data_IF_288887105125
#
_entry.id   IF_288887105125
#
_cell.length_a   1.000
_cell.length_b   1.000
_cell.length_c   1.000
_cell.angle_alpha   90.00
_cell.angle_beta   90.00
_cell.angle_gamma   90.00
#
_symmetry.space_group_name_H-M   'P 1'
#
loop_
_entity.id
_entity.type
_entity.pdbx_description
1 polymer ?
#
# COMPACT_ATOMS: atom_id res chain seq x y z
N UNK A 1 35.43 -20.36 -1.02
CA UNK A 1 33.90 -19.88 -0.48
C UNK A 1 33.33 -20.86 -0.50
N UNK A 2 32.69 -20.90 1.19
CA UNK A 2 31.88 -22.09 1.41
C UNK A 2 30.56 -21.94 0.48
N UNK A 3 30.31 -22.89 -0.48
CA UNK A 3 28.63 -22.61 -0.49
C UNK A 3 27.47 -22.86 0.35
N UNK A 4 26.81 -22.15 0.69
CA UNK A 4 25.54 -21.89 1.08
C UNK A 4 24.65 -22.64 1.75
N UNK A 5 24.36 -23.54 0.51
CA UNK A 5 23.37 -24.55 0.01
C UNK A 5 23.01 -24.85 -1.33
N UNK A 6 21.93 -26.01 -1.59
CA UNK A 6 21.86 -26.31 -3.18
C UNK A 6 20.26 -25.99 -3.46
N UNK A 7 20.45 -25.43 -4.81
CA UNK A 7 19.21 -24.81 -5.07
C UNK A 7 18.69 -25.44 -6.69
N UNK A 8 17.54 -26.10 -6.49
CA UNK A 8 17.01 -26.50 -8.17
C UNK A 8 16.55 -25.41 -8.61
N UNK A 9 16.59 -25.36 -9.84
CA UNK A 9 15.76 -24.57 -10.83
C UNK A 9 15.62 -25.38 -11.55
N UNK A 10 14.01 -25.43 -11.72
CA UNK A 10 13.04 -25.80 -12.55
C UNK A 10 12.27 -25.23 -14.30
N UNK A 11 13.05 -24.92 -14.93
CA UNK A 11 12.37 -24.03 -16.13
C UNK A 11 12.63 -24.02 -16.93
N UNK A 12 11.56 -24.66 -18.54
CA UNK A 12 11.74 -25.18 -19.52
C UNK A 12 12.83 -24.25 -20.86
N UNK A 13 12.83 -23.10 -20.12
CA UNK A 13 13.85 -21.84 -21.31
C UNK A 13 15.04 -22.04 -20.63
N UNK A 14 15.84 -22.84 -21.89
CA UNK A 14 17.65 -23.21 -21.09
C UNK A 14 18.05 -21.46 -20.86
N UNK A 15 17.48 -20.40 -22.05
CA UNK A 15 18.02 -19.50 -21.15
C UNK A 15 18.16 -18.71 -19.88
N UNK A 16 16.85 -19.03 -19.29
CA UNK A 16 16.29 -18.66 -17.62
C UNK A 16 16.82 -18.90 -16.95
N UNK A 17 17.07 -21.01 -16.79
CA UNK A 17 18.12 -21.65 -16.35
C UNK A 17 19.66 -20.78 -16.30
N UNK A 18 20.06 -20.43 -17.44
CA UNK A 18 21.75 -20.17 -17.42
C UNK A 18 21.88 -18.51 -16.29
N UNK A 19 20.63 -17.72 -16.89
CA UNK A 19 20.73 -16.56 -16.18
C UNK A 19 20.66 -16.88 -14.40
N UNK A 20 19.76 -17.53 -14.16
CA UNK A 20 19.45 -17.72 -12.63
C UNK A 20 20.51 -18.69 -11.89
N UNK A 21 20.81 -19.30 -13.04
CA UNK A 21 22.30 -20.14 -12.55
C UNK A 21 23.48 -18.94 -11.97
N UNK A 22 23.45 -18.13 -13.79
CA UNK A 22 24.41 -17.33 -13.35
C UNK A 22 24.47 -16.22 -12.24
N UNK A 23 23.55 -15.56 -11.74
CA UNK A 23 23.04 -14.97 -10.49
C UNK A 23 23.17 -15.58 -9.46
N UNK A 24 22.47 -17.18 -9.23
CA UNK A 24 22.88 -17.83 -7.81
C UNK A 24 24.30 -18.52 -7.70
N UNK A 25 25.24 -18.80 -8.65
CA UNK A 25 26.41 -19.46 -8.71
C UNK A 25 27.07 -19.18 -7.71
N UNK A 26 27.37 -18.22 -7.41
CA UNK A 26 28.39 -17.43 -6.48
C UNK A 26 28.28 -17.75 -5.00
N UNK A 27 26.66 -18.06 -4.55
CA UNK A 27 26.86 -17.97 -3.33
C UNK A 27 26.31 -19.72 -3.02
N UNK A 28 25.48 -20.31 -4.10
CA UNK A 28 25.12 -21.57 -4.13
C UNK A 28 25.30 -22.38 -5.42
N UNK A 29 25.36 -23.78 -4.79
CA UNK A 29 24.94 -24.81 -5.91
C UNK A 29 24.02 -24.96 -6.42
N UNK A 30 23.82 -25.05 -7.96
CA UNK A 30 22.48 -25.01 -9.01
C UNK A 30 22.67 -25.63 -9.87
N UNK A 31 21.68 -26.73 -9.32
CA UNK A 31 21.10 -27.74 -10.29
C UNK A 31 20.23 -26.88 -10.97
N UNK A 32 19.59 -27.61 -12.22
CA UNK A 32 18.53 -27.32 -13.34
C UNK A 32 17.65 -28.23 -13.88
N UNK A 33 16.66 -28.27 -14.46
CA UNK A 33 15.38 -29.03 -14.69
C UNK A 33 14.89 -28.42 -15.59
N UNK A 34 14.56 -29.44 -17.01
CA UNK A 34 13.74 -28.32 -17.71
C UNK A 34 12.11 -28.68 -17.75
N UNK A 35 11.66 -29.98 -17.22
CA UNK A 35 10.61 -30.61 -16.61
C UNK A 35 10.24 -31.19 -15.33
N UNK A 36 9.46 -31.23 -14.71
CA UNK A 36 8.75 -31.63 -13.62
C UNK A 36 9.98 -33.28 -13.13
N UNK A 37 10.20 -34.36 -14.55
CA UNK A 37 9.96 -35.97 -14.20
C UNK A 37 11.61 -35.06 -13.93
N UNK A 38 12.40 -34.49 -14.60
CA UNK A 38 14.29 -34.61 -14.22
C UNK A 38 14.29 -33.87 -13.45
N UNK A 39 13.53 -32.74 -12.37
CA UNK A 39 13.38 -32.26 -11.46
C UNK A 39 13.14 -33.54 -10.17
N UNK A 40 12.05 -34.27 -10.08
CA UNK A 40 11.98 -35.26 -9.37
C UNK A 40 13.43 -36.62 -9.38
N UNK A 41 13.87 -36.56 -10.54
CA UNK A 41 15.13 -37.56 -10.46
C UNK A 41 15.97 -36.68 -9.66
N UNK A 42 15.92 -35.40 -9.68
CA UNK A 42 17.60 -34.85 -8.94
C UNK A 42 16.95 -34.87 -7.52
N UNK A 43 15.34 -34.70 -7.00
CA UNK A 43 14.93 -34.62 -5.49
C UNK A 43 15.56 -36.39 -5.16
N UNK A 44 15.26 -37.35 -5.46
CA UNK A 44 15.65 -37.81 -5.43
C UNK A 44 16.81 -38.77 -4.81
N UNK A 45 17.85 -38.09 -6.15
CA UNK A 45 19.48 -38.37 -5.48
C UNK A 45 20.11 -37.29 -4.97
N UNK A 46 19.99 -36.44 -4.81
CA UNK A 46 20.35 -35.23 -4.57
C UNK A 46 19.56 -34.46 -2.96
N UNK A 47 20.35 -34.18 -2.58
CA UNK A 47 19.95 -32.99 -0.69
C UNK A 47 19.87 -31.28 -1.35
N UNK A 48 18.22 -31.07 -1.62
CA UNK A 48 17.88 -30.04 -2.25
C UNK A 48 17.56 -29.04 -1.03
N UNK A 49 17.98 -27.89 -1.01
CA UNK A 49 17.83 -26.91 0.41
C UNK A 49 16.79 -25.86 0.11
N UNK A 50 16.44 -25.41 -1.44
CA UNK A 50 15.09 -24.68 -2.03
C UNK A 50 15.21 -25.18 -3.12
N UNK A 51 13.72 -24.88 -3.61
CA UNK A 51 13.25 -25.00 -5.06
C UNK A 51 13.17 -23.65 -6.02
N UNK A 52 13.01 -23.84 -6.71
CA UNK A 52 12.99 -22.29 -7.56
C UNK A 52 12.12 -22.71 -8.92
N UNK A 53 11.17 -22.78 -8.77
CA UNK A 53 10.23 -23.45 -9.79
C UNK A 53 9.57 -22.22 -11.05
N UNK A 54 9.55 -21.94 -12.17
CA UNK A 54 8.83 -21.55 -13.47
C UNK A 54 7.53 -21.83 -13.31
N UNK A 55 6.56 -21.12 -13.37
CA UNK A 55 5.18 -21.62 -13.37
C UNK A 55 4.67 -22.22 -14.58
N UNK A 56 5.14 -21.77 -15.75
CA UNK A 56 4.57 -22.23 -16.74
C UNK A 56 5.82 -23.05 -17.51
N UNK A 57 5.62 -24.47 -17.56
CA UNK A 57 6.21 -25.35 -17.95
C UNK A 57 5.36 -26.00 -18.75
N UNK A 58 6.17 -26.76 -20.14
CA UNK A 58 5.21 -27.86 -20.95
C UNK A 58 4.83 -28.94 -19.86
N UNK A 59 3.54 -28.79 -20.31
CA UNK A 59 2.72 -30.31 -19.88
C UNK A 59 1.99 -29.97 -18.48
N UNK A 60 2.52 -29.27 -17.57
CA UNK A 60 2.36 -29.17 -16.07
C UNK A 60 2.89 -27.37 -15.67
N UNK A 61 1.93 -26.90 -14.54
CA UNK A 61 2.11 -25.91 -14.15
C UNK A 61 2.86 -25.94 -12.32
N UNK A 62 3.96 -25.31 -12.71
CA UNK A 62 4.81 -25.01 -11.61
C UNK A 62 4.27 -25.25 -9.88
N UNK A 63 3.02 -24.93 -9.63
CA UNK A 63 2.25 -25.03 -8.61
C UNK A 63 2.00 -26.51 -8.65
N UNK A 64 1.31 -27.39 -9.75
CA UNK A 64 0.73 -28.81 -9.72
C UNK A 64 1.91 -29.31 -9.21
N UNK A 65 3.55 -29.41 -9.99
CA UNK A 65 4.63 -29.68 -9.43
C UNK A 65 5.04 -29.55 -8.19
N UNK A 66 4.81 -28.68 -7.71
CA UNK A 66 5.27 -28.03 -6.56
C UNK A 66 4.02 -28.75 -5.10
N UNK A 67 3.21 -28.98 -5.63
CA UNK A 67 2.10 -29.62 -4.75
C UNK A 67 2.85 -31.09 -4.62
N UNK A 68 3.34 -32.06 -5.60
CA UNK A 68 3.50 -32.96 -5.42
C UNK A 68 4.73 -32.86 -4.66
N UNK A 69 5.82 -32.20 -5.02
CA UNK A 69 6.78 -32.56 -4.01
C UNK A 69 6.55 -31.66 -2.59
N UNK A 70 5.81 -31.49 -2.42
CA UNK A 70 5.59 -30.67 -0.67
C UNK A 70 4.80 -32.23 -0.31
N UNK A 71 4.44 -33.51 -1.14
CA UNK A 71 3.95 -34.58 -0.46
C UNK A 71 5.50 -35.63 -0.17
N UNK A 72 6.01 -35.68 -1.53
CA UNK A 72 6.99 -36.74 -1.22
C UNK A 72 8.53 -36.30 -0.51
N UNK A 73 8.82 -34.28 -0.94
CA UNK A 73 9.46 -34.07 -0.44
C UNK A 73 9.71 -32.71 0.32
N UNK A 74 8.90 -33.48 1.12
CA UNK A 74 7.91 -31.90 2.40
C UNK A 74 10.02 -30.42 2.62
N UNK A 75 10.69 -31.24 2.73
CA UNK A 75 11.89 -30.11 3.65
C UNK A 75 12.26 -29.45 2.97
N UNK A 76 12.35 -29.30 1.49
CA UNK A 76 12.91 -28.21 0.65
C UNK A 76 12.01 -26.89 0.31
N UNK A 77 12.14 -25.87 0.75
CA UNK A 77 11.72 -24.69 0.96
C UNK A 77 11.41 -24.52 -0.58
N UNK A 78 10.30 -24.42 -1.00
CA UNK A 78 9.25 -24.17 -2.30
C UNK A 78 9.20 -22.57 -2.75
N UNK A 79 9.77 -22.34 -3.68
CA UNK A 79 9.76 -20.94 -4.53
C UNK A 79 8.91 -20.83 -5.77
N UNK A 80 8.39 -19.71 -6.10
CA UNK A 80 7.55 -19.55 -7.88
C UNK A 80 8.41 -18.21 -8.62
N UNK A 81 8.08 -18.45 -9.68
CA UNK A 81 8.88 -17.66 -10.52
C UNK A 81 7.63 -17.36 -11.61
N UNK A 82 7.04 -16.33 -12.14
CA UNK A 82 5.89 -15.72 -13.06
C UNK A 82 6.10 -14.77 -13.66
N UNK A 83 5.25 -14.74 -14.37
CA UNK A 83 5.08 -12.85 -15.47
C UNK A 83 4.11 -12.28 -15.22
N UNK A 84 3.75 -11.42 -15.10
CA UNK A 84 2.74 -10.54 -15.25
C UNK A 84 1.33 -10.85 -15.79
N UNK A 85 1.43 -12.03 -16.42
CA UNK A 85 0.32 -12.55 -17.17
C UNK A 85 -0.42 -13.88 -16.38
N UNK A 86 -0.19 -14.20 -15.49
CA UNK A 86 -0.86 -15.10 -14.58
C UNK A 86 -2.24 -14.89 -13.38
N UNK A 87 -2.83 -16.23 -14.13
CA UNK A 87 -3.91 -15.83 -13.31
C UNK A 87 -4.12 -16.72 -11.57
N UNK A 88 -5.30 -15.91 -11.29
CA UNK A 88 -5.30 -15.90 -9.86
C UNK A 88 -5.75 -17.20 -9.38
N UNK A 89 -5.70 -18.26 -10.04
CA UNK A 89 -5.80 -19.93 -9.63
C UNK A 89 -4.68 -20.35 -9.72
N UNK A 90 -3.70 -19.92 -9.60
CA UNK A 90 -1.93 -19.84 -9.86
C UNK A 90 -1.78 -19.46 -7.91
N UNK A 91 -2.76 -18.22 -7.35
CA UNK A 91 -2.84 -17.75 -6.11
C UNK A 91 -3.10 -18.39 -4.86
N UNK A 92 -4.57 -19.30 -5.57
CA UNK A 92 -5.10 -20.07 -4.54
C UNK A 92 -4.10 -21.17 -4.30
N UNK A 93 -3.23 -21.71 -5.34
CA UNK A 93 -2.70 -23.03 -5.34
C UNK A 93 -1.02 -22.68 -4.65
N UNK A 94 -0.91 -21.64 -4.39
CA UNK A 94 0.31 -21.03 -3.28
C UNK A 94 0.04 -21.76 -2.18
N UNK A 95 -0.67 -21.81 -1.26
CA UNK A 95 -0.82 -21.81 0.15
C UNK A 95 -1.17 -23.91 0.06
N UNK A 96 -1.45 -24.52 -0.81
CA UNK A 96 -1.71 -26.58 -0.97
C UNK A 96 -0.71 -26.60 -1.29
N UNK A 97 0.57 -26.00 -2.31
CA UNK A 97 1.38 -26.34 -2.36
C UNK A 97 2.39 -25.86 -1.11
N UNK A 98 2.50 -25.23 -0.03
CA UNK A 98 3.04 -24.65 0.66
C UNK A 98 4.62 -24.02 0.45
N UNK A 99 3.82 -22.81 -1.03
CA UNK A 99 4.93 -22.27 -1.61
C UNK A 99 5.60 -20.97 -0.38
N UNK A 100 6.80 -21.05 -0.03
CA UNK A 100 7.33 -19.89 0.66
C UNK A 100 7.19 -18.04 0.25
N UNK A 101 7.41 -18.30 -1.27
CA UNK A 101 7.72 -17.05 -2.03
C UNK A 101 7.25 -17.06 -3.57
N UNK A 102 6.66 -15.91 -3.43
CA UNK A 102 6.12 -15.27 -5.23
C UNK A 102 7.11 -14.37 -5.74
N UNK A 103 7.54 -14.95 -6.89
CA UNK A 103 9.10 -13.81 -7.52
C UNK A 103 8.03 -13.88 -9.01
N UNK A 104 8.38 -12.43 -8.96
CA UNK A 104 7.70 -11.85 -10.36
C UNK A 104 9.07 -11.19 -11.28
N UNK A 105 8.52 -11.41 -12.66
CA UNK A 105 9.89 -11.61 -13.70
C UNK A 105 9.03 -9.88 -14.17
N UNK A 106 9.91 -9.07 -14.53
CA UNK A 106 11.33 -9.29 -14.45
C UNK A 106 11.91 -9.05 -13.06
N UNK A 107 12.67 -10.23 -12.29
CA UNK A 107 13.81 -10.11 -11.13
C UNK A 107 15.14 -9.01 -11.17
N UNK A 108 15.22 -8.53 -10.18
CA UNK A 108 16.07 -8.10 -9.79
C UNK A 108 17.20 -8.87 -9.34
N UNK A 109 18.60 -8.89 -9.81
CA UNK A 109 19.39 -9.97 -9.17
C UNK A 109 19.97 -9.90 -7.91
N UNK A 110 19.97 -8.81 -7.00
CA UNK A 110 20.90 -8.65 -5.80
C UNK A 110 19.58 -9.15 -5.01
N UNK A 111 17.80 -8.72 -5.50
CA UNK A 111 16.65 -9.21 -4.69
C UNK A 111 16.56 -10.98 -4.27
N UNK A 112 16.82 -11.25 -5.55
CA UNK A 112 16.87 -12.48 -6.16
C UNK A 112 17.63 -13.29 -4.96
N UNK A 113 18.95 -12.99 -4.97
CA UNK A 113 19.77 -13.56 -4.02
C UNK A 113 19.95 -13.48 -2.70
N UNK A 114 18.92 -12.65 -2.45
CA UNK A 114 18.59 -12.51 -0.30
C UNK A 114 17.75 -13.03 -0.23
N UNK A 115 16.62 -13.71 -1.55
CA UNK A 115 15.02 -14.26 -1.01
C UNK A 115 15.69 -15.74 -1.00
N UNK A 116 16.77 -15.96 -1.65
CA UNK A 116 17.31 -17.88 -1.44
C UNK A 116 18.41 -17.92 -0.44
N UNK A 117 18.88 -16.69 -0.23
CA UNK A 117 19.66 -16.62 1.33
C UNK A 117 18.63 -17.35 2.48
N UNK A 118 17.41 -16.43 2.41
CA UNK A 118 16.28 -16.65 3.46
C UNK A 118 15.85 -17.87 3.28
N UNK A 119 15.32 -18.49 2.13
CA UNK A 119 14.46 -19.99 1.65
C UNK A 119 15.62 -20.87 2.25
N UNK A 120 17.01 -20.58 2.22
CA UNK A 120 18.37 -21.63 2.93
C UNK A 120 18.47 -21.65 4.32
N UNK A 121 18.31 -20.34 5.04
CA UNK A 121 18.35 -20.23 6.01
C UNK A 121 16.78 -21.07 7.20
N UNK A 122 15.95 -20.55 6.09
CA UNK A 122 14.28 -21.21 6.59
C UNK A 122 14.77 -22.64 6.45
N UNK A 123 15.84 -23.34 5.98
CA UNK A 123 15.74 -25.17 5.33
C UNK A 123 16.32 -25.83 7.02
N UNK A 124 17.50 -24.99 6.61
CA UNK A 124 18.60 -25.05 8.13
C UNK A 124 18.14 -25.19 9.60
N UNK A 125 16.92 -24.21 9.51
CA UNK A 125 16.04 -23.62 11.02
C UNK A 125 15.14 -24.91 11.01
N UNK A 126 14.49 -25.19 10.09
CA UNK A 126 13.79 -26.68 10.07
C UNK A 126 14.61 -28.23 10.48
N UNK A 127 15.64 -28.38 9.67
CA UNK A 127 16.16 -29.50 10.13
C UNK A 127 17.03 -29.34 11.61
N UNK A 128 17.60 -28.29 11.82
CA UNK A 128 17.80 -28.31 13.45
C UNK A 128 16.67 -28.72 14.35
N UNK A 129 15.74 -27.93 13.97
CA UNK A 129 14.04 -28.09 14.78
C UNK A 129 14.39 -29.90 15.05
N UNK A 130 14.11 -30.70 14.37
CA UNK A 130 13.85 -31.90 13.76
C UNK A 130 15.02 -32.90 14.29
N UNK A 131 16.27 -32.34 14.05
CA UNK A 131 17.69 -32.91 14.51
C UNK A 131 17.64 -32.95 16.44
N UNK A 132 17.17 -31.91 16.85
CA UNK A 132 17.25 -32.16 18.32
C UNK A 132 15.83 -32.47 18.68
N UNK A 133 15.50 -33.09 18.16
CA UNK A 133 14.29 -33.69 18.89
C UNK A 133 13.87 -35.61 18.43
N UNK A 134 15.39 -36.20 18.76
CA UNK A 134 15.45 -37.70 19.24
C UNK A 134 15.13 -37.78 20.43
N UNK A 135 13.86 -37.97 20.71
CA UNK A 135 13.39 -38.67 21.45
C UNK A 135 12.34 -38.49 21.90
N UNK A 136 11.36 -38.83 21.54
CA UNK A 136 9.57 -39.00 21.56
C UNK A 136 8.87 -39.21 21.03
N UNK A 137 8.36 -40.12 20.99
CA UNK A 137 7.49 -40.84 20.19
C UNK A 137 6.49 -40.18 19.43
N UNK A 138 5.58 -40.14 18.33
CA UNK A 138 4.69 -39.52 17.56
C UNK A 138 3.53 -39.33 18.42
N UNK A 139 2.87 -38.30 18.38
CA UNK A 139 1.74 -37.51 18.88
C UNK A 139 1.55 -36.15 18.18
N UNK A 140 0.41 -35.75 17.71
CA UNK A 140 -0.28 -35.38 16.90
C UNK A 140 -0.06 -33.27 17.33
N UNK A 141 1.37 -32.60 17.84
CA UNK A 141 1.53 -31.53 18.19
C UNK A 141 2.81 -31.07 17.39
N UNK A 142 2.83 -30.72 16.35
CA UNK A 142 4.17 -30.48 15.58
C UNK A 142 3.28 -29.19 14.40
N UNK A 143 2.15 -29.05 14.42
CA UNK A 143 1.49 -27.80 13.74
C UNK A 143 1.41 -26.46 14.50
N UNK A 144 1.60 -26.67 15.86
CA UNK A 144 1.73 -26.02 17.03
C UNK A 144 2.78 -24.82 16.79
N UNK A 145 4.12 -25.49 16.28
CA UNK A 145 5.31 -24.40 16.61
C UNK A 145 5.76 -23.84 15.10
N UNK A 146 5.33 -24.32 14.17
CA UNK A 146 5.28 -23.51 12.67
C UNK A 146 4.24 -22.66 12.50
N UNK A 147 3.43 -22.11 13.35
CA UNK A 147 2.24 -21.47 14.10
C UNK A 147 3.32 -20.26 15.28
N UNK A 148 4.34 -20.97 15.52
CA UNK A 148 4.33 -20.20 16.73
C UNK A 148 5.88 -19.29 16.30
N UNK A 149 6.54 -19.57 15.05
CA UNK A 149 7.74 -18.96 14.38
C UNK A 149 6.62 -17.39 13.60
N UNK A 150 5.46 -17.94 12.62
CA UNK A 150 5.24 -17.07 11.90
C UNK A 150 4.47 -16.12 13.18
N UNK A 151 3.83 -16.26 14.03
CA UNK A 151 3.15 -15.92 15.75
C UNK A 151 4.51 -14.73 15.58
N UNK A 152 5.43 -14.54 15.73
CA UNK A 152 6.68 -13.75 16.16
C UNK A 152 7.28 -12.66 15.20
N UNK A 153 7.34 -13.42 13.92
CA UNK A 153 7.64 -12.15 12.28
C UNK A 153 6.76 -11.61 12.48
N UNK A 154 5.19 -11.75 12.38
CA UNK A 154 3.95 -11.41 12.02
C UNK A 154 3.49 -9.91 13.09
N UNK A 155 3.84 -10.45 14.06
CA UNK A 155 3.52 -9.95 15.35
C UNK A 155 4.54 -8.94 15.52
N UNK A 156 5.84 -8.89 15.37
CA UNK A 156 6.88 -7.70 15.53
C UNK A 156 6.20 -6.87 14.04
N UNK A 157 6.02 -6.98 13.04
CA UNK A 157 5.85 -6.47 11.99
C UNK A 157 4.59 -5.59 12.25
N UNK A 158 3.57 -6.13 12.63
CA UNK A 158 2.52 -5.77 12.71
C UNK A 158 2.44 -5.06 14.00
N UNK A 159 2.71 -4.64 15.11
CA UNK A 159 2.41 -4.46 16.42
C UNK A 159 2.15 -3.06 16.82
N UNK A 160 1.11 -2.94 18.02
CA UNK A 160 0.66 -1.49 18.06
C UNK A 160 2.38 -0.39 17.99
N UNK A 161 3.38 -1.12 18.86
CA UNK A 161 4.48 -0.20 18.63
C UNK A 161 5.18 0.17 16.91
N UNK A 162 4.60 -0.21 16.16
CA UNK A 162 5.07 0.20 14.89
C UNK A 162 4.22 1.25 14.51
N UNK A 163 3.36 2.09 15.01
CA UNK A 163 2.42 2.87 15.09
C UNK A 163 3.17 3.98 15.82
N UNK A 164 4.62 4.87 14.19
CA UNK A 164 4.99 5.88 15.53
C UNK A 164 4.51 6.60 16.42
N UNK A 165 4.54 7.30 16.77
CA UNK A 165 4.27 8.18 17.52
C UNK A 165 4.69 8.85 18.91
N UNK A 166 4.95 9.77 19.15
CA UNK A 166 5.41 10.43 20.28
C UNK A 166 4.14 10.27 22.03
N UNK A 167 5.14 10.31 22.86
CA UNK A 167 4.34 10.33 23.89
C UNK A 167 3.43 10.99 24.20
N UNK A 168 3.50 12.59 23.78
CA UNK A 168 2.14 13.23 24.12
C UNK A 168 0.67 13.10 22.98
N UNK A 169 1.28 12.21 22.13
CA UNK A 169 0.47 12.20 20.84
C UNK A 169 -1.22 11.29 21.52
N UNK A 170 -1.94 12.01 20.50
CA UNK A 170 -3.26 11.45 20.90
C UNK A 170 -3.64 10.02 20.41
N UNK A 171 -2.48 9.91 19.40
CA UNK A 171 -2.56 8.28 19.08
C UNK A 171 -2.16 7.15 20.48
N UNK A 172 -2.10 7.70 21.64
CA UNK A 172 -1.92 6.93 22.86
C UNK A 172 -3.44 6.36 22.93
N UNK A 173 -4.50 7.20 22.90
CA UNK A 173 -6.10 7.13 23.42
C UNK A 173 -6.19 5.85 22.11
N UNK A 174 -5.93 6.31 20.85
CA UNK A 174 -6.58 5.44 19.76
C UNK A 174 -5.60 3.49 19.37
N UNK A 175 -4.33 3.92 20.22
CA UNK A 175 -3.83 2.64 20.67
C UNK A 175 -4.16 1.68 21.54
N UNK A 176 -4.34 2.55 23.05
CA UNK A 176 -5.57 1.66 23.60
C UNK A 176 -6.60 1.07 23.34
N UNK A 177 -7.31 2.05 22.66
CA UNK A 177 -8.75 1.37 22.23
C UNK A 177 -8.72 0.12 21.19
N UNK A 178 -7.44 0.33 20.38
CA UNK A 178 -7.02 -1.22 19.39
C UNK A 178 -7.06 -1.52 19.88
N UNK A 179 -6.08 -2.09 21.34
CA UNK A 179 -5.75 -3.40 21.94
C UNK A 179 -7.03 -3.45 22.72
N UNK A 180 -7.59 -2.84 23.22
CA UNK A 180 -9.41 -3.18 23.97
C UNK A 180 -10.04 -4.31 22.87
N UNK A 181 -9.82 -3.47 21.75
CA UNK A 181 -10.80 -3.89 20.49
C UNK A 181 -10.04 -5.71 20.47
N UNK A 182 -8.97 -5.60 20.14
CA UNK A 182 -8.29 -6.99 20.02
C UNK A 182 -8.50 -7.84 20.74
N UNK A 183 -8.47 -7.80 21.97
CA UNK A 183 -9.01 -9.03 23.10
C UNK A 183 -10.53 -9.03 22.75
N UNK A 184 -11.40 -8.46 22.34
CA UNK A 184 -12.95 -9.30 21.62
C UNK A 184 -12.71 -9.11 20.17
N UNK A 185 -13.91 -10.46 20.10
CA UNK A 185 -14.42 -10.74 18.73
C UNK A 185 -15.52 -9.77 18.23
N UNK A 186 -15.29 -8.46 18.07
CA UNK A 186 -15.98 -7.38 18.24
C UNK A 186 -15.56 -6.89 16.31
N UNK A 187 -16.75 -6.40 15.83
CA UNK A 187 -16.38 -5.59 14.43
C UNK A 187 -16.05 -4.03 14.77
N UNK A 188 -15.18 -3.48 14.09
CA UNK A 188 -14.32 -2.50 14.90
C UNK A 188 -14.45 -1.34 13.72
N UNK A 189 -15.08 -0.19 13.77
CA UNK A 189 -14.73 0.63 12.73
C UNK A 189 -14.25 1.65 12.77
N UNK A 190 -12.86 2.00 11.67
CA UNK A 190 -11.92 2.70 11.90
C UNK A 190 -12.44 3.81 11.28
N UNK A 191 -12.67 5.22 11.35
CA UNK A 191 -12.87 6.77 11.01
C UNK A 191 -11.39 7.66 10.54
N UNK A 192 -11.22 8.38 9.76
CA UNK A 192 -10.56 9.30 9.84
C UNK A 192 -9.92 9.73 8.32
N UNK A 193 -9.30 11.06 8.16
CA UNK A 193 -8.80 10.71 7.01
C UNK A 193 -8.19 9.98 5.83
N UNK A 194 -8.20 10.10 5.02
CA UNK A 194 -7.54 9.92 3.47
C UNK A 194 -5.74 9.16 4.49
N UNK A 195 -4.89 8.51 4.41
CA UNK A 195 -3.67 8.18 5.00
C UNK A 195 -2.78 8.64 5.91
N UNK A 196 -4.25 8.32 6.85
CA UNK A 196 -3.40 8.80 8.71
C UNK A 196 -3.37 7.55 9.30
N UNK A 197 -3.34 6.29 8.02
CA UNK A 197 -2.87 4.68 9.05
C UNK A 197 -4.07 4.13 9.28
N UNK A 198 -4.86 3.91 8.98
CA UNK A 198 -6.29 3.54 9.43
C UNK A 198 -6.01 1.55 8.83
N UNK A 199 -5.36 1.10 7.80
CA UNK A 199 -5.02 0.09 7.38
C UNK A 199 -3.23 -0.63 8.77
N UNK A 200 -3.09 0.45 8.81
CA UNK A 200 -1.67 0.04 9.66
C UNK A 200 -2.44 -0.21 11.58
N UNK A 201 -3.51 0.54 11.53
CA UNK A 201 -4.04 0.41 13.46
C UNK A 201 -5.26 -1.30 12.38
N UNK A 202 -5.73 -1.65 11.71
CA UNK A 202 -6.60 -2.53 11.42
C UNK A 202 -6.06 -3.87 11.51
N UNK A 203 -4.39 -3.89 10.92
CA UNK A 203 -3.12 -4.81 10.94
C UNK A 203 -2.82 -4.86 12.17
N UNK A 204 -2.85 -4.32 13.44
CA UNK A 204 -2.27 -4.13 14.96
C UNK A 204 -3.37 -4.62 15.29
N UNK A 205 -5.00 -4.53 15.23
CA UNK A 205 -5.97 -5.50 16.05
C UNK A 205 -6.08 -7.03 15.62
N UNK A 206 -5.77 -7.33 14.08
CA UNK A 206 -5.33 -8.05 13.88
C UNK A 206 -4.70 -9.33 14.36
N UNK A 207 -3.00 -8.57 14.43
CA UNK A 207 -2.32 -9.35 14.96
C UNK A 207 -2.27 -9.25 16.66
N UNK A 208 -2.83 -8.59 16.97
CA UNK A 208 -2.94 -8.37 18.39
C UNK A 208 -4.23 -9.32 19.06
N UNK A 209 -4.93 -9.88 18.31
CA UNK A 209 -6.47 -10.47 18.52
C UNK A 209 -5.77 -12.45 18.47
N UNK A 210 -6.85 -13.34 19.31
CA UNK A 210 -7.01 -14.33 19.06
C UNK A 210 -7.00 -14.34 17.90
N UNK A 211 -7.30 -14.30 16.38
CA UNK A 211 -7.14 -14.48 15.31
C UNK A 211 -5.80 -13.99 14.75
N UNK A 212 -4.85 -13.63 15.61
CA UNK A 212 -3.34 -13.31 14.99
C UNK A 212 -3.17 -14.25 14.11
N UNK A 213 -3.41 -15.60 14.24
CA UNK A 213 -2.88 -16.83 13.40
C UNK A 213 -3.53 -17.16 12.15
N UNK A 214 -4.53 -16.23 11.87
CA UNK A 214 -5.92 -16.59 10.71
C UNK A 214 -5.28 -15.43 9.28
N UNK A 215 -6.26 -16.01 8.13
CA UNK A 215 -6.02 -15.36 7.12
C UNK A 215 -6.85 -13.71 8.18
N UNK A 216 -5.78 -12.41 7.35
CA UNK A 216 -6.23 -11.11 7.51
C UNK A 216 -6.19 -11.10 5.72
N UNK A 217 -7.33 -10.92 5.21
CA UNK A 217 -7.59 -10.13 4.13
C UNK A 217 -8.37 -8.71 4.30
N UNK A 218 -8.12 -8.10 2.71
CA UNK A 218 -7.88 -6.49 2.82
C UNK A 218 -8.49 -6.27 1.38
N UNK A 219 -9.55 -5.77 1.54
CA UNK A 219 -10.54 -4.85 0.18
C UNK A 219 -10.79 -3.89 0.45
N UNK A 220 -10.46 -2.98 -0.98
CA UNK A 220 -10.61 -1.65 -0.89
C UNK A 220 -12.20 -1.62 -1.77
N UNK A 221 -13.24 -1.44 -1.16
CA UNK A 221 -14.81 -0.86 -1.20
C UNK A 221 -14.86 0.24 -2.50
N UNK A 222 -14.16 0.94 -2.47
CA UNK A 222 -14.26 2.26 -3.29
C UNK A 222 -13.28 2.11 -4.78
N UNK A 223 -12.44 0.74 -4.47
CA UNK A 223 -11.50 0.89 -5.65
C UNK A 223 -12.21 -0.03 -6.88
N UNK A 224 -13.42 -0.45 -7.07
CA UNK A 224 -14.19 -1.44 -7.88
C UNK A 224 -15.48 -0.95 -7.97
N UNK A 225 -16.25 -0.94 -9.41
CA UNK A 225 -17.20 -1.30 -9.47
C UNK A 225 -18.38 -2.29 -8.71
N UNK A 226 -19.59 -2.01 -8.26
CA UNK A 226 -20.38 -3.23 -7.55
C UNK A 226 -19.90 -4.41 -7.77
N UNK A 227 -20.62 -5.01 -9.72
CA UNK A 227 -20.59 -6.50 -9.61
C UNK A 227 -19.35 -6.81 -9.84
N UNK A 228 -17.79 -6.49 -9.60
CA UNK A 228 -16.95 -6.77 -9.76
C UNK A 228 -16.35 -6.94 -8.06
N UNK A 229 -16.75 -5.93 -7.10
CA UNK A 229 -16.65 -5.90 -5.55
C UNK A 229 -17.70 -7.07 -5.43
N UNK A 230 -18.92 -7.34 -5.73
CA UNK A 230 -19.42 -8.38 -5.08
C UNK A 230 -19.06 -9.56 -5.64
N UNK A 231 -18.20 -9.89 -6.59
CA UNK A 231 -17.96 -11.13 -6.88
C UNK A 231 -16.33 -11.59 -6.38
N UNK A 232 -16.19 -10.54 -6.08
CA UNK A 232 -14.37 -10.61 -5.16
C UNK A 232 -14.89 -10.70 -3.75
N UNK A 233 -16.03 -10.05 -3.05
CA UNK A 233 -16.19 -10.43 -1.76
C UNK A 233 -16.87 -11.96 -1.20
N UNK A 234 -17.77 -11.86 -2.34
CA UNK A 234 -18.78 -13.11 -2.03
C UNK A 234 -18.95 -14.48 -2.54
N UNK A 235 -17.85 -14.43 -3.93
CA UNK A 235 -17.68 -15.26 -4.99
C UNK A 235 -18.74 -14.94 -6.06
N UNK A 236 -18.50 -15.73 -7.04
CA UNK A 236 -19.28 -15.89 -8.28
C UNK A 236 -19.33 -17.48 -8.81
N UNK A 237 -20.33 -17.92 -9.33
CA UNK A 237 -20.87 -19.14 -10.18
C UNK A 237 -20.17 -18.38 -12.19
N UNK A 238 -19.58 -19.62 -12.63
CA UNK A 238 -19.49 -19.40 -14.24
C UNK A 238 -20.92 -18.88 -14.82
N UNK A 239 -20.90 -18.11 -15.70
CA UNK A 239 -22.02 -17.46 -15.81
C UNK A 239 -23.25 -16.90 -15.24
N UNK A 240 -22.78 -16.18 -14.10
CA UNK A 240 -23.40 -15.12 -13.16
C UNK A 240 -23.46 -14.09 -13.89
N UNK A 241 -22.23 -13.62 -14.30
CA UNK A 241 -22.68 -12.21 -15.24
C UNK A 241 -21.72 -12.16 -16.05
N UNK A 242 -21.86 -11.24 -17.37
CA UNK A 242 -21.15 -11.23 -18.39
C UNK A 242 -19.45 -10.82 -18.34
N UNK A 243 -19.41 -11.65 -18.25
CA UNK A 243 -17.42 -12.11 -18.09
C UNK A 243 -17.08 -13.06 -17.08
N UNK A 244 -17.87 -13.85 -16.39
CA UNK A 244 -18.02 -14.69 -14.96
C UNK A 244 -17.73 -16.09 -16.12
N UNK A 245 -16.20 -16.09 -16.93
CA UNK A 245 -16.11 -17.50 -17.37
C UNK A 245 -15.84 -18.71 -16.06
N UNK A 246 -15.20 -18.22 -15.12
CA UNK A 246 -15.00 -19.26 -14.07
C UNK A 246 -15.44 -19.19 -13.04
N UNK A 247 -15.68 -20.28 -11.70
CA UNK A 247 -15.98 -19.91 -10.66
C UNK A 247 -15.12 -19.35 -9.80
N UNK A 248 -15.32 -18.01 -8.89
CA UNK A 248 -14.38 -17.80 -7.93
C UNK A 248 -14.48 -17.44 -6.58
N UNK A 249 -13.62 -18.28 -5.86
CA UNK A 249 -14.05 -18.10 -4.45
C UNK A 249 -14.26 -16.61 -3.56
N UNK A 250 -15.07 -16.25 -2.78
CA UNK A 250 -15.34 -14.99 -2.34
C UNK A 250 -14.00 -14.92 -1.26
N UNK A 251 -13.71 -13.73 -1.09
CA UNK A 251 -12.93 -13.21 -0.02
C UNK A 251 -13.10 -13.02 1.68
N UNK A 252 -14.56 -13.05 1.82
CA UNK A 252 -15.24 -13.60 2.60
C UNK A 252 -14.83 -15.30 3.55
N UNK A 253 -14.82 -16.05 2.38
CA UNK A 253 -14.75 -17.36 2.45
C UNK A 253 -13.22 -17.25 2.79
N UNK A 254 -12.06 -17.05 1.90
CA UNK A 254 -10.67 -16.76 2.25
C UNK A 254 -10.79 -16.23 3.46
N UNK A 255 -10.79 -15.34 3.82
CA UNK A 255 -11.14 -14.88 5.32
C UNK A 255 -11.80 -15.63 6.83
N UNK A 256 -12.44 -17.01 5.90
CA UNK A 256 -13.13 -17.41 7.27
C UNK A 256 -11.84 -17.93 8.12
N UNK A 257 -12.46 -18.19 9.37
CA UNK A 257 -12.01 -18.19 10.60
C UNK A 257 -11.28 -17.21 11.64
N UNK A 258 -10.74 -16.06 9.98
CA UNK A 258 -9.75 -14.76 10.10
C UNK A 258 -10.26 -13.63 10.45
N UNK A 259 -10.42 -12.59 9.45
CA UNK A 259 -10.85 -11.13 9.41
C UNK A 259 -10.45 -10.25 8.07
N UNK A 260 -11.52 -9.89 8.12
CA UNK A 260 -11.79 -8.96 7.18
C UNK A 260 -11.35 -7.50 6.97
N UNK A 261 -10.98 -6.96 6.43
CA UNK A 261 -10.89 -5.62 6.64
C UNK A 261 -11.10 -4.67 5.13
N UNK A 262 -12.24 -4.14 5.19
CA UNK A 262 -12.98 -3.19 4.65
C UNK A 262 -12.84 -2.05 4.75
N UNK A 263 -12.12 -1.32 3.39
CA UNK A 263 -11.17 0.23 3.39
C UNK A 263 -12.41 0.64 2.40
N UNK A 264 -12.55 1.93 2.88
CA UNK A 264 -13.37 3.02 2.28
C UNK A 264 -14.99 2.33 2.07
N UNK A 265 -15.48 1.58 2.93
CA UNK A 265 -16.91 1.72 3.34
C UNK A 265 -17.70 2.41 3.09
N UNK A 266 -17.39 3.88 2.92
CA UNK A 266 -18.74 4.50 2.43
C UNK A 266 -18.91 5.30 1.81
N UNK A 267 -17.90 4.29 0.51
CA UNK A 267 -18.32 4.69 -0.99
C UNK A 267 -19.29 3.55 -1.56
N UNK A 268 -19.20 2.44 -0.58
CA UNK A 268 -20.36 1.99 -1.45
C UNK A 268 -21.80 2.09 -1.25
N UNK A 269 -22.25 1.20 -2.53
CA UNK A 269 -23.70 1.43 -3.15
C UNK A 269 -24.69 0.71 -2.39
N UNK A 270 -25.93 1.91 -2.15
CA UNK A 270 -27.34 1.53 -1.29
C UNK A 270 -27.64 0.06 -1.49
N UNK A 271 -27.50 -0.93 -3.11
CA UNK A 271 -27.68 -2.20 -3.07
C UNK A 271 -26.84 -3.27 -2.28
N UNK A 272 -25.20 -2.98 -2.24
CA UNK A 272 -24.04 -3.38 -2.11
C UNK A 272 -24.35 -3.41 -0.75
N UNK A 273 -24.64 -2.14 0.22
CA UNK A 273 -25.01 -2.20 1.71
C UNK A 273 -25.77 -2.86 2.22
N UNK A 274 -26.80 -3.99 1.16
CA UNK A 274 -28.05 -4.77 1.10
C UNK A 274 -27.33 -6.21 1.64
N UNK A 275 -26.00 -6.60 0.41
CA UNK A 275 -25.39 -8.02 0.76
C UNK A 275 -24.39 -7.84 1.54
N UNK A 276 -23.91 -6.71 2.23
CA UNK A 276 -23.13 -6.98 3.33
C UNK A 276 -23.69 -6.96 4.45
N UNK A 277 -24.89 -6.52 4.81
CA UNK A 277 -25.65 -6.72 5.85
C UNK A 277 -25.98 -7.97 5.91
N UNK A 278 -26.34 -8.80 5.27
CA UNK A 278 -27.07 -10.30 4.81
C UNK A 278 -25.70 -11.11 5.27
N UNK A 279 -24.03 -10.76 5.29
CA UNK A 279 -22.98 -11.62 5.82
C UNK A 279 -22.91 -10.95 7.03
N UNK A 280 -22.85 -9.72 7.74
CA UNK A 280 -22.58 -9.64 8.71
C UNK A 280 -23.39 -9.59 10.16
N UNK A 281 -25.03 -9.95 9.42
CA UNK A 281 -26.10 -10.39 10.54
C UNK A 281 -26.07 -12.39 10.35
N UNK A 282 -26.01 -12.77 9.54
CA UNK A 282 -26.16 -14.14 9.14
C UNK A 282 -25.42 -14.85 8.81
N UNK A 283 -23.72 -14.65 8.81
CA UNK A 283 -22.75 -15.19 8.87
C UNK A 283 -22.99 -16.10 8.04
N UNK A 284 -23.70 -15.39 6.95
CA UNK A 284 -23.86 -16.55 5.81
C UNK A 284 -23.39 -15.76 4.44
N UNK A 285 -22.95 -15.95 3.14
CA UNK A 285 -22.39 -15.31 2.06
C UNK A 285 -23.31 -16.35 0.88
N UNK A 286 -23.95 -15.90 0.03
CA UNK A 286 -24.41 -16.37 -1.32
C UNK A 286 -23.25 -15.91 -2.56
N UNK A 287 -22.78 -17.53 -2.91
CA UNK A 287 -21.58 -16.75 -4.06
C UNK A 287 -22.80 -16.39 -5.45
N UNK A 288 -22.75 -15.30 -6.15
CA UNK A 288 -23.41 -14.41 -7.49
C UNK A 288 -23.27 -15.76 -8.48
N UNK A 289 -25.16 -15.88 -8.87
CA UNK A 289 -25.70 -17.31 -9.57
C UNK A 289 -25.32 -18.36 -8.88
N UNK A 290 -25.35 -18.64 -7.74
CA UNK A 290 -25.16 -19.43 -6.25
C UNK A 290 -27.03 -19.93 -5.90
N UNK A 291 -27.43 -21.04 -5.62
CA UNK A 291 -28.34 -21.35 -5.08
C UNK A 291 -27.73 -21.21 -3.84
N UNK A 292 -27.06 -22.21 -3.14
CA UNK A 292 -26.94 -22.82 -1.92
C UNK A 292 -25.53 -21.54 -0.87
N UNK A 293 -26.16 -21.24 0.32
CA UNK A 293 -25.54 -20.26 1.48
C UNK A 293 -24.61 -21.49 1.54
N UNK A 294 -23.45 -20.55 2.00
CA UNK A 294 -22.08 -21.23 2.69
C UNK A 294 -22.14 -20.44 4.06
N UNK A 295 -21.67 -21.12 5.07
CA UNK A 295 -21.96 -19.88 6.37
C UNK A 295 -20.20 -19.21 6.59
N UNK A 296 -19.76 -18.87 7.24
CA UNK A 296 -18.05 -17.99 7.06
C UNK A 296 -18.20 -17.72 8.29
N UNK A 297 -17.37 -17.61 9.26
CA UNK A 297 -17.29 -17.08 10.52
C UNK A 297 -16.09 -15.97 10.31
N UNK A 298 -16.44 -14.60 10.39
CA UNK A 298 -15.15 -13.80 9.75
C UNK A 298 -15.43 -12.73 10.69
N UNK A 299 -14.15 -12.28 11.67
CA UNK A 299 -14.08 -11.00 12.20
C UNK A 299 -14.09 -9.98 10.65
N UNK A 300 -15.12 -8.47 11.24
CA UNK A 300 -14.97 -7.40 10.29
C UNK A 300 -14.20 -6.21 10.93
N UNK A 301 -13.57 -5.89 10.12
CA UNK A 301 -13.23 -4.09 10.57
C UNK A 301 -12.61 -3.58 9.37
N UNK A 302 -13.79 -2.34 9.44
CA UNK A 302 -14.12 -1.43 8.38
C UNK A 302 -13.12 -0.24 8.67
N UNK A 303 -12.84 0.55 7.73
CA UNK A 303 -12.36 2.02 7.26
C UNK A 303 -13.43 2.54 6.84
N UNK A 304 -13.04 4.07 6.72
CA UNK A 304 -13.70 5.23 6.28
C UNK A 304 -13.01 6.65 6.66
N UNK A 305 -13.01 7.34 5.31
CA UNK A 305 -12.76 8.92 5.37
C UNK A 305 -13.78 9.86 5.33
N UNK A 306 -15.20 9.00 5.04
CA UNK A 306 -16.33 9.91 5.39
C UNK A 306 -17.05 9.93 6.57
N UNK A 307 -18.35 11.12 6.57
CA UNK A 307 -19.07 10.93 8.30
C UNK A 307 -19.76 10.25 7.89
N UNK A 308 -20.31 8.74 8.64
CA UNK A 308 -21.20 7.71 8.10
C UNK A 308 -22.26 7.85 8.23
N UNK A 309 -22.57 8.99 9.95
CA UNK A 309 -23.64 9.73 10.29
C UNK A 309 -24.00 10.62 9.64
N UNK A 310 -23.73 11.44 9.25
CA UNK A 310 -24.18 12.11 7.88
C UNK A 310 -24.27 11.46 6.47
N UNK A 311 -23.91 10.63 6.57
CA UNK A 311 -24.43 9.43 5.08
C UNK A 311 -25.60 9.29 5.58
N UNK A 312 -26.04 8.29 6.73
CA UNK A 312 -27.02 7.87 7.23
C UNK A 312 -28.37 8.85 6.93
N UNK A 313 -28.24 9.99 7.76
CA UNK A 313 -28.86 11.33 7.94
C UNK A 313 -29.17 11.56 6.10
N UNK A 314 -28.41 11.73 5.27
CA UNK A 314 -28.51 11.75 3.87
C UNK A 314 -29.48 10.91 3.08
N UNK A 315 -29.65 9.74 3.64
CA UNK A 315 -30.13 8.20 3.07
C UNK A 315 -29.05 7.82 2.04
N UNK A 316 -27.89 8.00 2.07
CA UNK A 316 -26.88 7.13 1.21
C UNK A 316 -26.03 5.70 2.08
N UNK A 317 -26.23 5.93 3.08
CA UNK A 317 -26.17 4.93 4.32
C UNK A 317 -27.17 4.28 4.80
N UNK A 318 -26.88 2.75 4.73
CA UNK A 318 -27.90 2.25 6.10
C UNK A 318 -27.79 2.05 7.68
N UNK A 319 -28.74 3.03 8.08
CA UNK A 319 -28.74 2.94 9.33
C UNK A 319 -28.35 1.45 10.08
N UNK A 320 -29.08 0.59 9.51
CA UNK A 320 -29.08 -1.07 10.26
C UNK A 320 -27.00 -1.65 10.12
N UNK A 321 -26.40 -1.47 9.16
CA UNK A 321 -25.20 -1.80 8.88
C UNK A 321 -24.57 -1.10 9.04
N UNK A 322 -24.73 0.48 9.52
CA UNK A 322 -23.87 1.70 10.76
C UNK A 322 -23.58 0.73 12.05
N UNK A 323 -24.78 0.83 12.19
CA UNK A 323 -24.49 -0.11 13.63
C UNK A 323 -24.07 -1.04 13.69
N UNK A 324 -24.17 -2.54 12.77
CA UNK A 324 -23.09 -3.23 12.79
C UNK A 324 -21.96 -3.17 12.72
N UNK A 325 -21.32 -2.29 11.80
CA UNK A 325 -20.33 -1.92 11.51
C UNK A 325 -19.56 -1.44 12.84
N UNK A 326 -20.00 -0.16 13.10
CA UNK A 326 -19.72 0.44 14.14
C UNK A 326 -20.10 0.17 16.14
N UNK A 327 -19.48 -0.93 15.91
CA UNK A 327 -19.84 -1.89 17.14
C UNK A 327 -18.88 -1.43 18.34
N UNK A 328 -17.60 -1.00 17.41
CA UNK A 328 -16.48 -0.63 18.23
C UNK A 328 -16.24 0.04 17.50
N UNK A 329 -16.18 1.85 17.53
CA UNK A 329 -15.64 2.96 16.54
C UNK A 329 -14.41 3.65 17.56
N UNK A 330 -13.38 3.85 16.11
CA UNK A 330 -12.32 4.25 16.79
C UNK A 330 -11.87 5.25 15.93
N UNK A 331 -11.66 6.30 16.08
CA UNK A 331 -11.43 7.08 15.22
C UNK A 331 -9.75 7.89 15.54
N UNK A 332 -8.92 8.32 13.67
CA UNK A 332 -7.77 8.24 13.73
C UNK A 332 -7.39 9.74 13.55
N UNK A 333 -6.47 10.45 14.48
CA UNK A 333 -6.61 11.90 13.96
C UNK A 333 -5.82 12.39 12.94
N UNK A 334 -6.09 13.12 12.35
CA UNK A 334 -5.38 13.99 11.13
C UNK A 334 -3.62 14.47 11.57
N UNK A 335 -2.92 14.14 10.59
CA UNK A 335 -1.21 14.38 10.78
C UNK A 335 -1.17 15.93 11.25
N UNK A 336 -2.18 17.07 11.19
CA UNK A 336 -2.52 18.37 11.66
C UNK A 336 -2.66 18.46 13.04
N UNK A 337 -3.09 17.10 13.70
CA UNK A 337 -3.99 17.60 14.98
C UNK A 337 -2.67 17.07 16.36
N UNK A 338 -2.20 16.14 15.10
CA UNK A 338 -0.99 15.24 15.74
C UNK A 338 0.65 16.25 15.32
N UNK A 339 1.41 17.44 15.66
CA UNK A 339 2.12 17.96 14.64
C UNK A 339 3.28 17.14 15.70
N UNK A 340 3.50 17.40 16.94
CA UNK A 340 4.26 16.41 17.52
C UNK A 340 5.00 15.15 17.01
N UNK A 341 4.26 14.33 16.32
CA UNK A 341 4.42 12.61 15.93
C UNK A 341 4.89 13.32 14.19
N UNK A 342 4.88 14.46 14.02
CA UNK A 342 5.27 14.77 12.33
C UNK A 342 7.24 14.30 12.26
N UNK A 343 7.80 14.92 12.54
CA UNK A 343 8.99 14.70 12.87
C UNK A 343 9.59 13.17 13.56
N UNK A 344 8.70 12.76 14.13
CA UNK A 344 9.24 11.37 13.99
C UNK A 344 8.91 10.12 13.14
N UNK A 345 7.90 10.42 12.72
CA UNK A 345 7.21 9.98 11.26
C UNK A 345 8.23 10.31 9.68
N UNK A 346 8.35 11.71 10.03
CA UNK A 346 9.58 12.23 8.64
C UNK A 346 10.82 11.28 9.03
N UNK A 347 11.33 10.97 10.42
CA UNK A 347 12.71 10.69 10.60
C UNK A 347 12.48 8.42 10.53
N UNK A 348 11.42 8.05 10.41
CA UNK A 348 10.64 7.13 10.95
C UNK A 348 11.09 6.41 8.79
N UNK A 349 10.07 7.16 8.08
CA UNK A 349 10.13 7.16 6.43
C UNK A 349 11.57 7.60 5.98
N UNK A 350 11.99 8.49 6.27
CA UNK A 350 13.88 8.99 5.82
C UNK A 350 14.83 7.49 6.44
N UNK A 351 14.59 6.92 6.98
CA UNK A 351 14.98 5.88 7.35
C UNK A 351 14.74 3.96 6.53
N UNK A 352 13.68 4.21 5.78
CA UNK A 352 12.91 3.47 5.38
C UNK A 352 13.57 4.10 3.88
N UNK A 353 13.78 4.82 3.57
CA UNK A 353 14.10 5.04 2.19
C UNK A 353 15.46 5.07 2.07
N UNK A 354 16.09 5.68 2.92
CA UNK A 354 18.03 5.28 3.03
C UNK A 354 18.46 4.02 2.56
N UNK A 355 17.61 3.02 3.51
CA UNK A 355 17.75 1.39 3.16
C UNK A 355 17.85 1.15 1.53
N UNK A 356 15.89 1.80 1.28
CA UNK A 356 15.31 1.23 -0.18
C UNK A 356 16.28 1.93 -1.38
N UNK A 357 16.69 2.84 -1.38
CA UNK A 357 17.74 3.47 -2.16
C UNK A 357 18.92 3.69 -2.01
N UNK A 358 19.80 2.78 -1.17
CA UNK A 358 21.11 2.10 -1.04
C UNK A 358 21.76 4.00 -0.72
N UNK A 359 20.88 5.22 -0.28
CA UNK A 359 21.99 6.34 0.25
C UNK A 359 21.79 6.13 2.04
N UNK A 360 22.52 6.19 3.15
CA UNK A 360 22.84 5.99 4.47
C UNK A 360 23.12 7.16 4.86
N UNK A 361 23.52 8.13 3.97
CA UNK A 361 24.37 9.25 4.81
C UNK A 361 23.07 10.34 4.27
N UNK A 362 21.76 10.13 3.70
CA UNK A 362 20.69 10.83 3.67
C UNK A 362 20.32 11.80 5.22
N UNK A 363 19.99 13.17 5.31
CA UNK A 363 19.84 13.63 6.39
C UNK A 363 18.52 14.71 6.09
N UNK A 364 18.10 15.15 7.28
CA UNK A 364 17.18 16.43 6.61
C UNK A 364 18.06 17.98 7.58
N UNK A 365 18.12 18.73 6.63
CA UNK A 365 18.40 20.23 7.25
C UNK A 365 17.32 20.94 8.82
N UNK A 366 17.63 21.33 9.83
CA UNK A 366 17.22 21.92 10.63
C UNK A 366 15.52 22.67 10.34
N UNK A 367 15.62 23.40 8.81
CA UNK A 367 14.87 23.72 8.60
C UNK A 367 13.54 23.08 7.66
N UNK A 368 14.24 21.73 7.28
CA UNK A 368 12.76 20.90 6.47
C UNK A 368 12.05 20.39 7.51
N UNK A 369 13.00 20.26 8.90
CA UNK A 369 11.86 19.50 9.83
C UNK A 369 10.95 20.47 10.75
N UNK A 370 11.49 21.97 10.44
CA UNK A 370 10.59 23.02 10.90
C UNK A 370 9.52 23.50 9.86
N UNK A 371 9.81 23.28 8.65
CA UNK A 371 8.71 23.55 8.11
C UNK A 371 7.44 22.43 7.66
N UNK A 372 7.95 20.87 8.42
CA UNK A 372 7.47 20.20 8.07
C UNK A 372 6.23 20.05 9.25
N UNK A 373 6.61 20.08 10.24
CA UNK A 373 6.12 20.59 11.11
C UNK A 373 4.77 21.68 11.16
N UNK A 374 5.25 22.80 10.47
CA UNK A 374 4.16 23.96 9.87
C UNK A 374 3.31 23.61 9.56
N UNK A 375 3.12 22.38 8.21
CA UNK A 375 2.71 22.29 7.07
C UNK A 375 1.30 21.30 7.41
N UNK A 376 0.56 21.39 7.18
CA UNK A 376 -0.80 20.90 7.42
C UNK A 376 -1.12 19.50 7.27
N UNK A 377 -0.49 19.25 6.29
CA UNK A 377 -0.68 17.62 5.43
C UNK A 377 -2.09 17.50 5.56
N UNK A 378 -2.63 18.36 4.15
CA UNK A 378 -4.25 17.66 4.09
C UNK A 378 -4.13 15.52 3.45
N UNK A 379 -3.15 15.20 3.42
CA UNK A 379 -3.14 14.11 2.57
C UNK A 379 -2.36 13.02 3.82
N UNK A 380 -2.03 13.70 5.03
CA UNK A 380 -1.43 13.13 6.22
C UNK A 380 -0.42 12.16 6.07
N UNK A 381 0.25 11.12 6.52
CA UNK A 381 1.10 10.48 6.83
C UNK A 381 1.41 10.13 4.84
N UNK A 382 0.15 9.81 4.15
CA UNK A 382 0.70 9.27 2.53
C UNK A 382 1.57 10.73 1.99
N UNK A 383 0.67 11.58 2.49
CA UNK A 383 1.47 13.04 1.99
C UNK A 383 2.82 13.13 2.35
N UNK A 384 3.29 12.93 3.58
CA UNK A 384 4.47 13.33 3.84
C UNK A 384 5.57 12.02 3.42
N UNK A 385 4.92 10.70 3.37
CA UNK A 385 5.96 9.86 2.58
C UNK A 385 5.98 9.66 1.02
N UNK A 386 5.02 10.77 0.17
CA UNK A 386 5.33 10.56 -0.71
C UNK A 386 5.99 11.71 -1.31
N UNK A 387 6.03 13.43 0.35
CA UNK A 387 7.04 14.39 -0.17
C UNK A 387 8.78 14.09 -0.22
N UNK A 388 8.89 13.45 1.43
CA UNK A 388 10.13 12.81 1.24
C UNK A 388 10.68 11.70 0.32
N UNK A 389 10.01 10.99 0.45
CA UNK A 389 10.48 9.79 -1.36
C UNK A 389 10.55 10.77 -2.48
N UNK A 390 9.97 11.91 -2.79
CA UNK A 390 10.50 12.92 -3.95
C UNK A 390 11.55 13.85 -3.63
N UNK A 391 11.69 14.64 -2.40
CA UNK A 391 12.74 14.86 -1.81
C UNK A 391 13.95 14.27 -2.22
N UNK A 392 14.38 12.70 -1.85
CA UNK A 392 15.29 11.67 -1.45
C UNK A 392 15.69 11.99 -3.55
N UNK A 393 14.66 11.69 -4.19
CA UNK A 393 14.77 11.51 -5.45
C UNK A 393 15.47 12.68 -6.62
N UNK A 394 15.25 13.98 -6.05
CA UNK A 394 15.63 14.99 -6.31
C UNK A 394 16.66 16.02 -5.83
N UNK A 395 17.27 15.19 -4.78
CA UNK A 395 18.55 15.71 -3.91
C UNK A 395 19.70 15.16 -4.26
N UNK A 396 20.57 16.48 -4.92
CA UNK A 396 21.97 15.78 -5.39
C UNK A 396 22.93 16.01 -4.34
N UNK A 397 22.60 16.58 -3.34
CA UNK A 397 23.31 16.27 -1.82
C UNK A 397 22.42 15.20 -0.93
N UNK A 398 23.22 14.47 -0.01
CA UNK A 398 22.99 13.81 1.41
C UNK A 398 21.94 14.94 2.23
N UNK A 399 22.13 16.36 2.68
CA UNK A 399 21.39 17.02 3.27
C UNK A 399 20.09 17.64 2.41
N UNK A 400 19.22 17.06 2.77
CA UNK A 400 17.33 17.05 2.40
C UNK A 400 17.10 18.66 3.14
N UNK A 401 17.21 19.65 1.94
CA UNK A 401 16.73 20.86 2.17
C UNK A 401 15.01 21.08 2.11
N UNK A 402 14.64 21.99 2.74
CA UNK A 402 12.74 22.20 2.63
C UNK A 402 12.08 22.49 1.54
N UNK A 403 11.57 21.77 1.16
CA UNK A 403 10.54 21.38 -0.18
C UNK A 403 10.50 22.90 -0.58
N UNK A 404 10.41 23.56 -1.85
CA UNK A 404 10.21 25.01 -1.85
C UNK A 404 8.12 24.61 -1.99
N UNK A 405 8.13 23.59 -2.61
CA UNK A 405 6.13 23.59 -2.25
C UNK A 405 5.83 23.66 -1.33
N UNK A 406 6.25 23.10 0.06
CA UNK A 406 5.82 23.57 1.69
C UNK A 406 5.91 24.71 1.61
N UNK A 407 6.49 26.12 0.93
CA UNK A 407 6.41 27.40 0.96
C UNK A 407 5.08 27.92 -0.05
N UNK A 408 4.57 27.03 -0.98
CA UNK A 408 3.89 27.40 -1.90
C UNK A 408 1.70 26.85 -1.57
N UNK A 409 2.06 25.77 -0.70
CA UNK A 409 0.99 25.39 -0.32
C UNK A 409 0.41 25.85 1.16
N UNK A 410 1.19 26.34 2.16
CA UNK A 410 1.09 27.01 3.39
C UNK A 410 0.31 27.96 3.39
N UNK A 411 -0.14 28.70 2.29
CA UNK A 411 -1.07 29.70 2.29
C UNK A 411 -1.06 29.77 0.50
N UNK A 412 -2.53 29.54 0.30
CA UNK A 412 -3.31 31.05 0.00
C UNK A 412 -1.64 32.08 0.60
N UNK A 413 -0.75 32.27 -0.03
CA UNK A 413 -0.13 33.11 -0.37
C UNK A 413 -1.15 33.92 -1.46
N UNK A 414 -2.26 35.28 -0.89
CA UNK A 414 -2.93 36.02 -2.14
C UNK A 414 -1.72 36.12 -3.15
N UNK A 415 -1.79 35.42 -4.17
CA UNK A 415 -1.31 35.73 -5.84
C UNK A 415 -1.51 37.38 -5.43
N UNK A 416 -0.57 38.34 -4.80
CA UNK A 416 -0.67 39.41 -4.50
C UNK A 416 -2.02 40.34 -5.12
N UNK A 417 -3.26 40.26 -3.96
CA UNK A 417 -4.56 40.50 -4.82
C UNK A 417 -4.18 41.82 -5.57
N UNK A 418 -4.18 41.50 -6.68
CA UNK A 418 -4.20 42.83 -7.66
C UNK A 418 -5.48 43.75 -7.01
N UNK A 419 -4.98 44.81 -6.57
CA UNK A 419 -6.32 45.79 -5.69
C UNK A 419 -7.05 46.11 -7.07
N UNK A 420 -8.03 45.33 -7.09
CA UNK A 420 -9.26 45.59 -8.11
C UNK A 420 -10.18 44.61 -7.67
N UNK A 421 -11.17 44.79 -6.90
CA UNK A 421 -12.82 43.93 -6.98
C UNK A 421 -13.18 43.04 -8.28
N UNK A 422 -13.01 42.00 -7.80
CA UNK A 422 -13.22 40.98 -8.77
C UNK A 422 -14.96 40.54 -8.96
N UNK A 423 -15.63 41.69 -8.44
CA UNK A 423 -17.23 41.86 -7.98
C UNK A 423 -17.81 42.52 -8.89
N UNK A 424 -18.59 41.90 -9.98
CA UNK A 424 -19.45 42.62 -11.10
C UNK A 424 -19.43 43.05 -12.10
N UNK A 425 -19.86 42.54 -13.22
CA UNK A 425 -20.43 42.70 -14.54
C UNK A 425 -19.75 44.11 -15.27
N UNK A 426 -17.64 43.56 -15.03
CA UNK A 426 -16.87 44.40 -15.88
C UNK A 426 -16.61 43.07 -17.37
N UNK A 427 -17.14 44.34 -18.33
CA UNK A 427 -16.88 43.33 -20.05
C UNK A 427 -15.17 42.67 -20.36
N UNK A 428 -15.04 41.87 -20.95
CA UNK A 428 -13.34 41.53 -21.27
C UNK A 428 -12.42 42.83 -21.46
N UNK A 429 -13.45 43.72 -22.11
CA UNK A 429 -12.69 44.55 -22.46
C UNK A 429 -11.82 45.58 -21.12
N UNK A 430 -12.93 45.79 -20.28
CA UNK A 430 -12.45 46.16 -18.78
C UNK A 430 -11.80 45.35 -18.26
N UNK A 431 -11.56 44.22 -17.78
CA UNK A 431 -10.22 43.49 -17.57
C UNK A 431 -9.01 43.46 -18.24
N UNK A 432 -9.56 43.26 -19.50
CA UNK A 432 -8.03 43.56 -20.16
C UNK A 432 -7.24 45.43 -19.72
N UNK A 433 -8.22 46.15 -19.87
CA UNK A 433 -7.59 47.52 -19.66
C UNK A 433 -6.98 47.78 -18.21
N UNK A 434 -8.09 47.10 -16.87
CA UNK A 434 -7.42 46.91 -15.79
C UNK A 434 -5.59 46.54 -15.58
N UNK A 435 -5.33 44.92 -16.58
CA UNK A 435 -4.65 44.60 -16.69
C UNK A 435 -3.39 45.62 -16.85
N UNK A 436 -3.71 46.01 -17.88
CA UNK A 436 -2.88 47.10 -19.02
C UNK A 436 -2.49 48.33 -18.03
N UNK A 437 -3.46 48.71 -17.17
CA UNK A 437 -3.09 49.45 -16.09
C UNK A 437 -2.08 49.11 -15.38
N UNK A 438 -2.30 48.13 -14.71
CA UNK A 438 -1.26 47.84 -13.57
C UNK A 438 -0.13 47.49 -13.99
N UNK A 439 0.03 47.29 -15.06
CA UNK A 439 1.42 46.58 -16.60
C UNK A 439 2.04 47.79 -16.31
N UNK A 440 1.69 48.65 -16.64
CA UNK A 440 2.34 50.05 -17.29
C UNK A 440 2.71 50.87 -15.69
N UNK A 441 1.71 50.39 -15.10
CA UNK A 441 2.15 51.47 -13.41
C UNK A 441 3.43 50.49 -12.82
N UNK A 442 3.59 49.32 -12.65
CA UNK A 442 4.45 48.89 -12.08
C UNK A 442 5.96 48.62 -12.79
N UNK A 443 5.73 49.09 -14.27
CA UNK A 443 6.98 49.02 -15.38
C UNK A 443 7.44 50.99 -14.67
N UNK A 444 6.45 51.59 -14.89
CA UNK A 444 6.81 53.26 -14.82
C UNK A 444 7.68 53.62 -13.31
N UNK A 445 7.40 52.60 -11.97
CA UNK A 445 7.83 52.50 -10.67
C UNK A 445 9.02 51.93 -11.12
N UNK A 446 9.40 50.93 -11.66
CA UNK A 446 10.63 49.97 -12.48
C UNK A 446 11.85 51.18 -12.35
N UNK A 447 11.69 51.92 -13.67
CA UNK A 447 12.41 52.55 -14.72
C UNK A 447 12.32 54.13 -14.04
N UNK A 448 11.92 54.29 -12.25
CA UNK A 448 12.04 55.72 -12.45
C UNK A 448 11.10 56.55 -13.36
N UNK A 449 10.14 56.50 -13.89
CA UNK A 449 8.97 56.77 -14.74
C UNK A 449 9.94 57.69 -16.17
N UNK A 450 10.98 56.77 -16.73
CA UNK A 450 11.48 56.91 -17.98
C UNK A 450 10.76 55.91 -19.07
N UNK A 451 9.53 57.21 -19.45
CA UNK A 451 9.28 56.79 -20.52
C UNK A 451 9.86 55.93 -21.66
N UNK A 452 10.89 56.05 -21.91
CA UNK A 452 11.45 55.56 -22.84
C UNK A 452 12.02 54.23 -22.67
N UNK A 453 12.09 54.05 -21.68
CA UNK A 453 12.90 52.21 -21.00
C UNK A 453 11.58 52.02 -20.78
N UNK A 454 10.42 52.28 -20.36
CA UNK A 454 8.84 51.70 -20.06
C UNK A 454 8.36 51.12 -21.73
N UNK A 455 8.23 51.99 -22.42
CA UNK A 455 8.22 51.99 -24.11
C UNK A 455 8.54 50.76 -24.28
N UNK A 456 10.48 50.37 -24.59
CA UNK A 456 10.72 49.65 -25.03
C UNK A 456 10.62 48.11 -24.20
N UNK A 457 10.78 48.54 -22.92
CA UNK A 457 10.23 46.77 -22.58
C UNK A 457 8.60 46.52 -22.64
N UNK A 458 8.26 47.38 -22.55
CA UNK A 458 6.75 46.83 -22.73
C UNK A 458 6.09 46.83 -24.25
N UNK A 459 6.95 46.72 -25.04
CA UNK A 459 7.21 46.23 -26.75
C UNK A 459 6.26 47.45 -27.56
N UNK A 460 5.75 48.89 -26.66
CA UNK A 460 5.15 49.79 -27.11
C UNK A 460 6.09 50.88 -27.85
N UNK A 461 5.46 51.81 -28.58
CA UNK A 461 6.48 52.97 -29.29
C UNK A 461 5.85 53.95 -28.29
N UNK A 462 7.11 54.92 -28.01
CA UNK A 462 6.77 55.89 -27.47
C UNK A 462 5.46 56.82 -27.32
N UNK A 463 4.77 57.09 -28.70
CA UNK A 463 3.65 57.63 -28.75
C UNK A 463 2.62 56.82 -28.29
N UNK A 464 2.97 55.66 -28.26
CA UNK A 464 1.58 54.34 -27.97
C UNK A 464 2.04 54.50 -26.69
N UNK A 465 2.45 54.12 -25.81
CA UNK A 465 3.05 54.39 -24.13
C UNK A 465 1.91 55.89 -24.04
N UNK A 466 2.47 57.04 -24.19
CA UNK A 466 1.93 58.17 -23.80
C UNK A 466 0.50 58.42 -24.16
N UNK A 467 -0.17 57.70 -25.41
CA UNK A 467 -1.68 58.25 -25.64
C UNK A 467 -2.19 56.61 -24.54
N UNK A 468 -1.61 55.87 -23.82
CA UNK A 468 -2.40 55.04 -23.08
C UNK A 468 -2.61 55.68 -21.61
N UNK A 469 -0.97 56.08 -21.42
CA UNK A 469 -0.97 57.12 -19.71
C UNK A 469 -1.90 57.97 -19.97
N UNK A 470 -2.30 58.79 -21.16
CA UNK A 470 -3.56 59.91 -21.12
C UNK A 470 -4.82 59.06 -21.05
N UNK A 471 -4.71 57.86 -21.72
CA UNK A 471 -6.11 57.01 -21.81
C UNK A 471 -6.54 56.54 -20.24
N UNK A 472 -5.74 56.93 -19.74
CA UNK A 472 -5.96 55.90 -17.97
C UNK A 472 -5.74 57.09 -16.83
N UNK A 473 -5.03 58.34 -17.41
CA UNK A 473 -5.03 59.24 -16.26
C UNK A 473 -3.97 59.27 -15.17
N UNK A 474 -2.81 58.31 -16.27
CA UNK A 474 -1.94 58.19 -14.81
C UNK A 474 -0.87 58.97 -14.90
N UNK A 475 -1.09 60.12 -15.30
CA UNK A 475 -0.42 61.40 -15.15
C UNK A 475 -0.08 62.42 -13.98
N UNK A 476 -0.50 61.73 -12.65
CA UNK A 476 -1.00 62.67 -11.85
C UNK A 476 0.31 62.61 -10.63
N UNK A 477 0.99 61.70 -10.68
CA UNK A 477 2.08 61.52 -9.85
C UNK A 477 3.36 60.87 -9.92
N UNK A 478 4.24 62.01 -10.80
CA UNK A 478 5.69 61.73 -11.48
C UNK A 478 6.30 63.39 -10.87
#
# INVERSE_FOLDING_TARGET
MSVLGTILVVDDEVRSQEALRRVLREDFEVLCAGNAADAEKLLEGEIVHAILCDQRMPHESGVSFLKRVRELWPDPVRMIISGYSDSEDIIAGLNEAGIYQYITKPWQPERLVDIVKEAVQLYRLQKETETAGVDVKATPGHIKKVVSVKRGVAKQLYDFDRIVHSSESPMHKVIELGKRAADYDISVLITGESGTGKELLARAIHYGSARANKAFVVENCGALPDELLESELFGCKKGAFTGAYQDRIGLFEVADGGTIFLDEIGETSPAFQVKLLRVLQESEIRPLGAQRVRKVDVRVVAATNRDLEAEVEAGRFRRDLYYRLAAFPVHMPALRDRPMDVTLIAEGVLSSVKTSFNRPGLRFAASALEAFARYHWPGNVRELQNEIQRMVVLADADELQAPPLLGRRNGKQPVAAIPGKLNGSATLKDKVEDLEKAVIISTLERYDGNISRVANELGLSRVGLRNKLSRYDLRKNA
#
